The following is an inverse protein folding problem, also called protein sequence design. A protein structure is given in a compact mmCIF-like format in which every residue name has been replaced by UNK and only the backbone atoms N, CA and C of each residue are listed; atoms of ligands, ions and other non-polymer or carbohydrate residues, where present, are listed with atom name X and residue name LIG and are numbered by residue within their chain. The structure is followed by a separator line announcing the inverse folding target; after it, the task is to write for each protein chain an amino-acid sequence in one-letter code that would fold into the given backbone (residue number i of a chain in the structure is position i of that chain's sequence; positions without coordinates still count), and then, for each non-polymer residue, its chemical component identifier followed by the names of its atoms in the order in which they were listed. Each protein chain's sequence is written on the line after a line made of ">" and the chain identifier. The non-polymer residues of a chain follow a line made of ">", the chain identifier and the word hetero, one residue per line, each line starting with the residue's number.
data_IF_277912622848
#
_entry.id   IF_277912622848
#
_cell.length_a   1.000
_cell.length_b   1.000
_cell.length_c   1.000
_cell.angle_alpha   90.00
_cell.angle_beta   90.00
_cell.angle_gamma   90.00
#
_symmetry.space_group_name_H-M   'P 1'
#
loop_
_entity.id
_entity.type
_entity.pdbx_description
1 polymer ?
#
# COMPACT_ATOMS: atom_id res chain seq x y z
N UNK A 1 -10.56 8.53 46.06
CA UNK A 1 -12.20 7.98 46.07
C UNK A 1 -11.61 7.14 44.08
N UNK A 2 -11.40 5.92 44.24
CA UNK A 2 -10.98 5.33 42.82
C UNK A 2 -12.15 4.56 42.36
N UNK A 3 -12.56 5.41 40.92
CA UNK A 3 -13.74 4.71 40.31
C UNK A 3 -13.19 3.59 39.69
N UNK A 4 -13.50 1.75 39.44
CA UNK A 4 -12.91 0.95 38.91
C UNK A 4 -13.09 1.08 37.53
N UNK A 5 -12.22 0.83 36.30
CA UNK A 5 -12.86 0.85 34.56
C UNK A 5 -13.50 -0.59 34.86
N UNK A 6 -14.49 -0.34 34.10
CA UNK A 6 -15.43 -1.44 33.78
C UNK A 6 -14.85 -2.39 32.44
N UNK A 7 -15.14 -3.56 32.38
CA UNK A 7 -14.91 -4.51 31.69
C UNK A 7 -15.59 -4.40 30.46
N UNK A 8 -14.87 -3.89 29.31
CA UNK A 8 -14.83 -3.73 27.99
C UNK A 8 -15.31 -4.77 27.40
N UNK A 9 -16.13 -5.39 27.01
CA UNK A 9 -16.29 -6.89 26.21
C UNK A 9 -15.73 -6.47 24.95
N UNK A 10 -14.92 -8.03 24.49
CA UNK A 10 -14.27 -7.64 23.00
C UNK A 10 -15.19 -7.49 22.16
N UNK A 11 -15.22 -6.25 21.02
CA UNK A 11 -16.42 -6.55 19.75
C UNK A 11 -15.86 -7.41 19.20
N UNK A 12 -17.16 -8.10 18.13
CA UNK A 12 -16.67 -8.76 17.63
C UNK A 12 -16.76 -8.36 16.23
N UNK A 13 -15.66 -8.74 15.54
CA UNK A 13 -14.60 -8.52 14.56
C UNK A 13 -15.59 -8.92 13.60
N UNK A 14 -16.08 -8.21 12.65
CA UNK A 14 -16.98 -8.23 11.39
C UNK A 14 -16.44 -6.86 10.50
N UNK A 15 -16.09 -7.79 9.40
CA UNK A 15 -16.33 -7.30 8.00
C UNK A 15 -15.50 -7.82 7.10
N UNK A 16 -16.04 -8.59 6.36
CA UNK A 16 -15.89 -9.55 5.22
C UNK A 16 -14.64 -9.39 4.55
N UNK A 17 -13.61 -10.60 3.93
CA UNK A 17 -12.33 -10.70 3.83
C UNK A 17 -12.50 -9.45 2.11
N UNK A 18 -11.78 -8.25 2.40
CA UNK A 18 -10.66 -7.90 1.19
C UNK A 18 -9.80 -8.51 0.54
N UNK A 19 -9.94 -9.91 -0.11
CA UNK A 19 -9.13 -10.68 -0.94
C UNK A 19 -8.03 -10.30 -1.45
N UNK A 20 -6.78 -9.61 -0.98
CA UNK A 20 -6.02 -9.09 -1.93
C UNK A 20 -5.37 -10.29 -2.83
N UNK A 21 -4.88 -9.11 -3.46
CA UNK A 21 -4.04 -10.54 -5.18
C UNK A 21 -3.20 -11.29 -4.37
N UNK A 22 -2.84 -11.05 -3.21
CA UNK A 22 -2.21 -11.96 -2.23
C UNK A 22 -2.52 -13.27 -1.96
N UNK A 23 -3.57 -13.63 -1.91
CA UNK A 23 -4.54 -14.79 -1.76
C UNK A 23 -4.16 -16.06 -2.96
N UNK A 24 -3.66 -15.20 -4.68
CA UNK A 24 -3.58 -16.14 -5.36
C UNK A 24 -2.43 -16.73 -5.09
N UNK A 25 -1.39 -15.83 -4.57
CA UNK A 25 0.18 -17.16 -4.49
C UNK A 25 0.42 -17.83 -3.44
N UNK A 26 -0.59 -18.34 -2.58
CA UNK A 26 0.08 -19.31 -1.48
C UNK A 26 0.02 -20.62 -1.86
N UNK A 27 1.03 -21.72 -1.49
CA UNK A 27 1.07 -22.57 -1.87
C UNK A 27 0.16 -23.88 -1.31
N UNK A 28 -0.49 -23.52 -0.46
CA UNK A 28 -1.87 -23.40 0.33
C UNK A 28 -3.07 -23.70 -0.57
N UNK A 29 -3.23 -23.29 -1.38
CA UNK A 29 -4.26 -22.70 -2.09
C UNK A 29 -4.10 -22.72 -3.68
N UNK A 30 -5.11 -23.54 -4.18
CA UNK A 30 -4.64 -23.52 -5.82
C UNK A 30 -5.14 -22.17 -6.64
N UNK A 31 -3.99 -21.51 -7.26
CA UNK A 31 -4.49 -20.53 -7.71
C UNK A 31 -5.66 -20.48 -8.66
N UNK A 32 -6.53 -19.34 -8.68
CA UNK A 32 -7.93 -19.25 -9.20
C UNK A 32 -8.07 -18.00 -9.71
N UNK A 33 -7.80 -17.78 -11.10
CA UNK A 33 -7.81 -17.03 -11.22
C UNK A 33 -9.25 -16.18 -11.66
N UNK A 34 -9.94 -15.63 -10.51
CA UNK A 34 -11.48 -15.10 -10.87
C UNK A 34 -12.21 -14.30 -12.01
N UNK A 35 -13.32 -14.33 -12.11
CA UNK A 35 -13.63 -12.74 -13.15
C UNK A 35 -13.51 -11.94 -11.96
N UNK A 36 -13.50 -11.71 -10.73
CA UNK A 36 -13.08 -10.84 -9.56
C UNK A 36 -12.26 -10.52 -10.26
N UNK A 37 -11.06 -11.45 -10.07
CA UNK A 37 -9.08 -10.90 -10.04
C UNK A 37 -9.01 -10.71 -11.08
N UNK A 38 -9.80 -11.04 -12.71
CA UNK A 38 -9.11 -10.34 -13.77
C UNK A 38 -9.84 -8.51 -13.51
N UNK A 39 -11.34 -8.92 -13.05
CA UNK A 39 -12.11 -6.92 -13.19
C UNK A 39 -11.15 -6.30 -12.67
N UNK A 40 -10.33 -6.36 -11.44
CA UNK A 40 -9.56 -6.00 -10.36
C UNK A 40 -8.27 -5.51 -11.37
N UNK A 41 -7.63 -7.02 -11.81
CA UNK A 41 -6.39 -6.29 -12.25
C UNK A 41 -6.59 -5.90 -13.68
N UNK A 42 -7.57 -5.61 -14.37
CA UNK A 42 -7.90 -4.34 -15.45
C UNK A 42 -8.28 -3.20 -14.91
N UNK A 43 -8.99 -2.75 -14.12
CA UNK A 43 -9.09 -1.70 -13.15
C UNK A 43 -7.75 -1.60 -12.86
N UNK A 44 -6.74 -1.91 -12.33
CA UNK A 44 -5.39 -2.01 -11.81
C UNK A 44 -4.67 -1.17 -13.04
N UNK A 45 -4.55 -2.07 -14.57
CA UNK A 45 -3.84 -1.95 -15.66
C UNK A 45 -4.15 -0.70 -15.57
N UNK A 46 -6.13 -0.34 -16.01
CA UNK A 46 -6.36 0.82 -16.42
C UNK A 46 -5.72 2.41 -15.68
N UNK A 47 -5.79 2.44 -14.34
CA UNK A 47 -5.61 3.36 -13.10
C UNK A 47 -4.08 3.48 -13.68
N UNK A 48 -3.35 2.47 -13.16
CA UNK A 48 -1.29 2.62 -14.11
C UNK A 48 -1.59 3.69 -15.02
N UNK A 49 -2.43 3.19 -15.61
CA UNK A 49 -2.05 3.78 -18.01
C UNK A 49 -2.81 5.13 -17.78
N UNK A 50 -3.61 5.76 -16.58
CA UNK A 50 -4.40 7.10 -17.01
C UNK A 50 -4.13 8.16 -15.88
N UNK A 51 -3.78 7.63 -14.57
CA UNK A 51 -3.41 8.41 -13.57
C UNK A 51 -1.65 8.80 -14.76
N UNK A 52 -1.26 10.39 -14.11
CA UNK A 52 -0.30 11.04 -14.51
C UNK A 52 1.30 9.94 -14.57
N UNK A 53 1.34 9.63 -15.48
CA UNK A 53 2.18 8.44 -16.60
C UNK A 53 3.55 8.28 -15.51
N UNK A 54 3.94 9.36 -15.23
CA UNK A 54 5.06 10.27 -13.93
C UNK A 54 5.44 11.85 -14.80
N UNK A 55 5.82 12.63 -14.36
CA UNK A 55 6.18 13.63 -14.40
C UNK A 55 7.56 13.86 -14.38
N UNK A 56 8.72 14.61 -15.24
CA UNK A 56 9.46 14.73 -14.89
C UNK A 56 10.25 15.74 -13.93
N UNK A 57 10.74 14.75 -13.17
CA UNK A 57 11.27 15.75 -12.18
C UNK A 57 12.62 16.90 -12.11
N UNK A 58 11.97 17.65 -11.73
CA UNK A 58 13.04 18.62 -11.33
C UNK A 58 14.14 18.60 -10.31
N UNK A 59 15.19 18.67 -10.50
CA UNK A 59 16.42 18.20 -9.62
C UNK A 59 16.36 19.11 -8.36
N UNK A 60 16.18 20.32 -8.63
CA UNK A 60 16.42 21.33 -7.55
C UNK A 60 14.54 21.67 -6.76
N UNK A 61 13.55 20.91 -6.96
CA UNK A 61 12.18 20.74 -6.74
C UNK A 61 12.07 20.30 -5.45
N UNK A 62 11.50 20.32 -4.86
CA UNK A 62 11.31 19.53 -3.30
C UNK A 62 10.33 18.44 -3.69
N UNK A 63 10.78 17.47 -3.07
CA UNK A 63 10.25 16.10 -3.34
C UNK A 63 9.47 16.07 -2.29
N UNK A 64 7.99 15.16 -2.27
CA UNK A 64 7.46 14.90 -1.41
C UNK A 64 7.31 13.24 -1.24
N UNK A 65 8.12 12.50 -0.53
CA UNK A 65 7.90 10.87 -0.45
C UNK A 65 6.79 10.20 0.90
N UNK A 66 5.67 9.57 -0.15
CA UNK A 66 5.03 8.80 0.45
C UNK A 66 5.35 7.53 0.64
N UNK A 67 5.35 6.87 2.04
CA UNK A 67 5.89 5.43 2.21
C UNK A 67 4.56 4.65 2.86
N UNK A 68 3.85 3.70 2.34
CA UNK A 68 2.86 3.30 2.54
C UNK A 68 3.82 1.43 3.07
N UNK A 69 4.00 0.32 4.51
CA UNK A 69 4.45 -0.79 4.91
C UNK A 69 3.54 -1.28 4.97
N UNK A 70 3.74 -2.82 4.49
CA UNK A 70 2.61 -3.95 4.84
C UNK A 70 3.83 -4.78 5.46
N UNK A 71 3.14 -6.27 6.31
CA UNK A 71 4.14 -7.10 6.75
C UNK A 71 5.41 -7.78 5.70
N UNK A 72 4.80 -7.86 4.38
CA UNK A 72 5.56 -9.06 3.52
C UNK A 72 6.18 -7.53 2.52
N UNK A 73 6.36 -6.26 2.53
CA UNK A 73 6.69 -5.37 1.65
C UNK A 73 6.70 -3.61 1.61
N UNK A 74 6.83 -2.85 1.12
CA UNK A 74 7.27 -1.40 1.62
C UNK A 74 7.21 -0.83 -0.30
N UNK A 75 5.75 -0.05 0.08
CA UNK A 75 5.50 0.78 -1.19
C UNK A 75 6.18 1.98 -0.84
N UNK A 76 6.80 3.18 -1.87
CA UNK A 76 7.03 4.18 -2.21
C UNK A 76 6.35 5.31 -3.30
N UNK A 77 5.82 6.07 -3.32
CA UNK A 77 5.99 6.97 -4.25
C UNK A 77 6.48 8.32 -3.89
N UNK A 78 6.91 8.78 -5.00
CA UNK A 78 7.74 9.89 -4.73
C UNK A 78 7.20 11.20 -5.76
N UNK A 79 6.73 12.34 -5.64
CA UNK A 79 5.97 13.36 -6.21
C UNK A 79 6.97 14.87 -6.22
N UNK A 80 6.45 15.38 -6.69
CA UNK A 80 6.91 17.22 -7.06
C UNK A 80 5.04 18.05 -7.09
N UNK A 81 5.31 18.94 -6.46
CA UNK A 81 4.35 19.80 -6.42
C UNK A 81 4.39 20.82 -8.07
N UNK A 82 3.48 20.41 -9.04
CA UNK A 82 3.22 20.91 -10.24
C UNK A 82 3.30 22.32 -10.09
N UNK A 83 4.12 23.42 -11.12
CA UNK A 83 3.70 24.60 -11.68
C UNK A 83 2.72 25.34 -11.85
N UNK A 84 2.20 23.99 -12.43
CA UNK A 84 1.28 24.41 -13.68
C UNK A 84 -0.38 24.19 -13.37
N UNK A 85 -0.67 23.19 -12.24
CA UNK A 85 -2.15 23.47 -11.19
C UNK A 85 -1.53 23.11 -9.57
N UNK A 86 -0.31 23.38 -8.99
CA UNK A 86 -0.04 23.18 -7.64
C UNK A 86 -0.71 21.74 -7.39
N UNK A 87 -0.81 20.86 -7.94
CA UNK A 87 -0.68 19.57 -7.45
C UNK A 87 -0.07 18.92 -7.15
N UNK A 88 0.19 17.49 -6.31
CA UNK A 88 1.30 16.77 -6.45
C UNK A 88 1.47 15.79 -8.25
N UNK A 89 2.26 15.61 -8.56
CA UNK A 89 1.97 15.02 -9.71
C UNK A 89 3.46 13.84 -9.16
N UNK A 90 3.11 12.44 -9.26
CA UNK A 90 3.87 11.25 -9.23
C UNK A 90 5.04 11.37 -9.72
N UNK A 91 6.77 11.47 -9.68
CA UNK A 91 7.63 11.02 -10.39
C UNK A 91 8.32 9.77 -10.37
N UNK A 92 8.48 8.72 -9.52
CA UNK A 92 8.51 7.82 -9.69
C UNK A 92 7.98 6.62 -8.35
N UNK A 93 7.66 5.61 -9.06
CA UNK A 93 6.69 4.73 -7.63
C UNK A 93 8.08 3.81 -7.59
N UNK A 94 8.21 3.18 -5.98
CA UNK A 94 9.33 2.20 -5.37
C UNK A 94 8.16 1.10 -4.63
N UNK A 95 8.87 -0.26 -4.98
CA UNK A 95 8.19 -0.97 -4.58
C UNK A 95 9.35 -2.28 -3.90
N UNK A 96 8.96 -2.80 -2.81
CA UNK A 96 10.08 -3.43 -2.25
C UNK A 96 9.86 -4.33 -1.38
N UNK A 97 9.90 -6.33 -2.00
CA UNK A 97 9.36 -6.60 -0.67
C UNK A 97 10.38 -7.08 0.48
N UNK A 98 9.95 -7.07 1.29
CA UNK A 98 10.77 -7.53 2.66
C UNK A 98 11.44 -9.01 2.62
N UNK A 99 13.13 -9.18 2.92
CA UNK A 99 13.32 -10.02 3.15
C UNK A 99 12.81 -11.17 4.74
N UNK A 100 12.98 -12.06 4.47
CA UNK A 100 12.45 -12.75 6.07
C UNK A 100 12.99 -12.51 7.36
N UNK A 101 14.12 -11.48 7.40
CA UNK A 101 14.75 -11.03 8.32
C UNK A 101 14.08 -9.80 8.70
N UNK A 102 13.64 -9.04 7.85
CA UNK A 102 13.05 -7.68 7.83
C UNK A 102 11.87 -7.74 8.04
N UNK A 103 11.10 -8.78 7.48
CA UNK A 103 9.37 -9.06 8.47
C UNK A 103 9.10 -9.09 9.88
N UNK A 104 10.55 -9.47 10.78
CA UNK A 104 10.50 -9.90 11.83
C UNK A 104 10.83 -8.27 12.61
N UNK A 105 10.71 -7.71 11.85
CA UNK A 105 11.55 -5.96 12.89
C UNK A 105 9.99 -5.56 13.20
N UNK A 106 9.84 -4.65 13.98
CA UNK A 106 8.94 -3.78 14.84
C UNK A 106 8.53 -3.42 13.35
N UNK A 107 7.13 -3.09 14.05
CA UNK A 107 6.36 -1.98 12.21
C UNK A 107 6.73 -0.56 12.37
N UNK A 108 7.37 -0.22 13.77
CA UNK A 108 8.25 1.13 13.24
C UNK A 108 9.25 0.88 12.60
N UNK A 109 10.22 -0.18 12.65
CA UNK A 109 11.14 -0.13 11.90
C UNK A 109 10.87 -0.59 10.10
N UNK A 110 9.71 -1.39 10.09
CA UNK A 110 9.29 -1.17 8.86
C UNK A 110 8.96 -0.10 8.04
N UNK A 111 8.58 0.45 8.60
CA UNK A 111 8.39 2.27 8.37
C UNK A 111 9.23 2.79 8.14
N UNK A 112 10.75 2.89 8.67
CA UNK A 112 11.70 3.88 8.51
C UNK A 112 12.63 3.26 7.12
#
# INVERSE_FOLDING_TARGET
>A
MFQPPSLRAPRPRQHPGNMGVHALTSPKSLFSWSPEAEAAFVRLKRAFTSAPILSVPDPVGQFVVEVDASDLGVGAVISQCSPKDNKLHPCAFLSRKLSKAERNYDISTKRL
#
